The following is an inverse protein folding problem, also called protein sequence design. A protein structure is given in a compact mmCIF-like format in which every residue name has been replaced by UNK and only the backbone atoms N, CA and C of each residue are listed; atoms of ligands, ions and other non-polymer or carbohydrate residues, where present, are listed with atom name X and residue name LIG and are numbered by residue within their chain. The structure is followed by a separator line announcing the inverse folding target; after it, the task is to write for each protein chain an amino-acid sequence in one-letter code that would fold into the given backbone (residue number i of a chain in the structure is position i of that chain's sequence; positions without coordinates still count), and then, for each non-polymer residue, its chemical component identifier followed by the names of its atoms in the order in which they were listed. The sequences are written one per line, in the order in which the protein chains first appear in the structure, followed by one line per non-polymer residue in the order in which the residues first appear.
data_IF_568830074475
#
_entry.id   IF_568830074475
#
_cell.length_a   1.000
_cell.length_b   1.000
_cell.length_c   1.000
_cell.angle_alpha   90.00
_cell.angle_beta   90.00
_cell.angle_gamma   90.00
#
_symmetry.space_group_name_H-M   'P 1'
#
loop_
_entity.id
_entity.type
_entity.pdbx_description
1 polymer ?
#
# COMPACT_ATOMS: atom_id res chain seq x y z
N UNK A 1 -53.94 16.11 0.87
CA UNK A 1 -53.69 14.62 0.13
C UNK A 1 -52.75 15.08 -1.14
N UNK A 2 -52.95 16.35 -2.61
CA UNK A 2 -52.28 16.20 -3.53
C UNK A 2 -50.86 16.71 -2.84
N UNK A 3 -50.91 17.12 -2.11
CA UNK A 3 -48.82 17.57 -1.68
C UNK A 3 -48.28 16.39 -0.83
N UNK A 4 -48.94 15.93 0.09
CA UNK A 4 -48.25 14.49 0.42
C UNK A 4 -47.87 13.43 -0.54
N UNK A 5 -48.46 13.03 -1.46
CA UNK A 5 -48.63 12.46 -2.34
C UNK A 5 -47.38 13.04 -3.65
N UNK A 6 -46.84 14.16 -3.50
CA UNK A 6 -45.93 14.60 -4.31
C UNK A 6 -44.84 14.53 -3.31
N UNK A 7 -44.36 14.90 -1.88
CA UNK A 7 -43.52 14.45 -1.03
C UNK A 7 -43.43 13.17 -1.05
N UNK A 8 -44.52 12.10 -1.00
CA UNK A 8 -43.75 10.86 -1.01
C UNK A 8 -43.03 10.10 -2.21
N UNK A 9 -43.20 10.83 -3.37
CA UNK A 9 -43.08 10.74 -4.75
C UNK A 9 -41.20 11.12 -4.85
N UNK A 10 -41.22 11.97 -3.97
CA UNK A 10 -39.65 12.85 -4.03
C UNK A 10 -38.79 11.72 -2.96
N UNK A 11 -39.24 11.39 -2.29
CA UNK A 11 -38.49 10.71 -0.88
C UNK A 11 -38.38 9.29 -1.75
N UNK A 12 -39.28 8.77 -2.66
CA UNK A 12 -38.81 7.62 -3.47
C UNK A 12 -37.81 8.14 -4.57
N UNK A 13 -37.62 8.81 -4.95
CA UNK A 13 -36.85 9.18 -6.06
C UNK A 13 -35.31 9.19 -5.67
N UNK A 14 -35.67 10.69 -4.14
CA UNK A 14 -34.32 10.12 -3.32
C UNK A 14 -33.57 9.07 -3.20
N UNK A 15 -34.47 8.08 -2.55
CA UNK A 15 -34.27 6.58 -2.16
C UNK A 15 -33.47 5.77 -3.01
N UNK A 16 -34.20 5.89 -4.32
CA UNK A 16 -33.47 5.33 -5.24
C UNK A 16 -31.90 5.59 -6.01
N UNK A 17 -32.31 6.80 -5.77
CA UNK A 17 -30.58 7.87 -6.03
C UNK A 17 -29.54 7.30 -4.81
N UNK A 18 -30.25 6.91 -3.64
CA UNK A 18 -29.08 6.99 -2.50
C UNK A 18 -29.16 5.17 -3.35
N UNK A 19 -29.54 4.00 -3.52
CA UNK A 19 -29.40 2.55 -3.73
C UNK A 19 -28.77 2.79 -5.03
N UNK A 20 -28.72 4.09 -5.74
CA UNK A 20 -27.60 4.17 -7.13
C UNK A 20 -26.52 4.48 -6.58
N UNK A 21 -26.38 5.00 -5.66
CA UNK A 21 -25.00 5.38 -5.20
C UNK A 21 -24.70 4.98 -4.34
N UNK A 22 -25.15 3.58 -3.40
CA UNK A 22 -24.61 2.39 -2.61
C UNK A 22 -24.07 1.22 -3.80
N UNK A 23 -25.18 1.19 -4.67
CA UNK A 23 -24.14 0.46 -5.78
C UNK A 23 -23.23 0.41 -6.18
N UNK A 24 -22.98 2.01 -6.90
CA UNK A 24 -21.39 2.36 -7.47
C UNK A 24 -20.37 2.34 -6.42
N UNK A 25 -20.76 2.46 -5.20
CA UNK A 25 -19.75 2.25 -4.15
C UNK A 25 -19.27 1.17 -3.80
N UNK A 26 -20.25 0.38 -3.59
CA UNK A 26 -19.84 -1.68 -3.19
C UNK A 26 -19.01 -1.38 -4.63
N UNK A 27 -19.28 -1.45 -5.97
CA UNK A 27 -18.87 -1.38 -7.50
C UNK A 27 -16.90 -1.15 -6.81
N UNK A 28 -17.14 0.51 -6.57
CA UNK A 28 -15.53 1.09 -6.69
C UNK A 28 -14.98 0.44 -5.77
N UNK A 29 -15.51 0.21 -4.53
CA UNK A 29 -14.71 -0.51 -3.65
C UNK A 29 -14.45 -2.20 -3.79
N UNK A 30 -14.68 -2.71 -4.66
CA UNK A 30 -14.38 -3.88 -5.18
C UNK A 30 -13.45 -3.87 -6.90
N UNK A 31 -13.50 -2.65 -7.42
CA UNK A 31 -12.07 -2.29 -8.27
C UNK A 31 -11.22 -2.02 -7.25
N UNK A 32 -10.82 -0.70 -6.73
CA UNK A 32 -10.19 -0.54 -5.20
C UNK A 32 -9.67 -2.02 -5.12
N UNK A 33 -9.93 -3.07 -4.53
CA UNK A 33 -9.50 -4.71 -4.14
C UNK A 33 -9.01 -4.65 -4.83
N UNK A 34 -9.16 -5.18 -6.16
CA UNK A 34 -8.54 -5.71 -7.32
C UNK A 34 -7.16 -4.97 -7.60
N UNK A 35 -7.43 -4.17 -7.93
CA UNK A 35 -6.03 -3.22 -7.91
C UNK A 35 -5.19 -2.83 -6.95
N UNK A 36 -5.47 -3.07 -6.10
CA UNK A 36 -4.21 -3.13 -4.77
C UNK A 36 -4.03 -4.74 -4.82
N UNK A 37 -4.62 -5.92 -5.05
CA UNK A 37 -3.83 -6.99 -5.09
C UNK A 37 -3.35 -7.07 -6.68
N UNK A 38 -3.40 -6.60 -7.62
CA UNK A 38 -3.17 -6.28 -8.52
C UNK A 38 -1.77 -5.92 -8.52
N UNK A 39 -1.38 -4.75 -8.03
CA UNK A 39 0.16 -3.96 -7.33
C UNK A 39 0.75 -4.57 -6.42
N UNK A 40 0.40 -5.61 -5.68
CA UNK A 40 0.93 -6.33 -4.74
C UNK A 40 1.40 -7.31 -5.27
N UNK A 41 0.70 -8.06 -6.64
CA UNK A 41 1.18 -9.27 -7.07
C UNK A 41 2.30 -8.60 -8.05
N UNK A 42 2.06 -7.94 -9.08
CA UNK A 42 3.41 -7.22 -9.56
C UNK A 42 4.46 -6.59 -8.66
N UNK A 43 4.21 -6.03 -7.63
CA UNK A 43 5.32 -5.84 -6.66
C UNK A 43 6.36 -6.98 -6.70
N UNK A 44 5.18 -8.42 -6.00
CA UNK A 44 6.13 -9.77 -5.10
C UNK A 44 7.11 -10.22 -6.73
N UNK A 45 6.12 -9.94 -7.66
CA UNK A 45 6.45 -10.67 -9.01
C UNK A 45 8.23 -9.89 -9.05
N UNK A 46 8.21 -8.23 -9.25
CA UNK A 46 9.34 -7.86 -9.84
C UNK A 46 10.26 -7.86 -8.88
N UNK A 47 10.00 -8.24 -7.48
CA UNK A 47 10.76 -8.34 -6.43
C UNK A 47 11.85 -10.14 -6.86
N UNK A 48 10.88 -10.91 -6.95
CA UNK A 48 11.41 -12.03 -7.52
C UNK A 48 12.33 -12.15 -8.72
N UNK A 49 12.22 -11.59 -10.17
CA UNK A 49 12.60 -11.19 -10.66
C UNK A 49 13.71 -10.40 -10.35
N UNK A 50 14.24 -9.88 -9.48
CA UNK A 50 15.64 -9.21 -9.20
C UNK A 50 16.12 -10.44 -8.50
N UNK A 51 16.16 -10.62 -7.45
CA UNK A 51 16.41 -11.92 -6.75
C UNK A 51 16.89 -13.20 -7.86
N UNK A 52 16.18 -13.20 -8.78
CA UNK A 52 16.33 -14.48 -10.14
C UNK A 52 17.90 -13.59 -10.98
N UNK A 53 17.47 -12.47 -10.94
CA UNK A 53 18.63 -11.92 -11.85
C UNK A 53 20.17 -11.78 -11.55
N UNK A 54 20.10 -11.30 -9.85
CA UNK A 54 21.13 -11.94 -9.11
C UNK A 54 21.76 -13.36 -9.51
N UNK A 55 20.63 -14.63 -8.60
CA UNK A 55 21.18 -15.39 -8.76
C UNK A 55 22.03 -16.09 -10.00
N UNK A 56 21.14 -15.60 -10.99
CA UNK A 56 22.08 -15.88 -12.76
C UNK A 56 23.22 -15.50 -12.60
N UNK A 57 23.18 -13.97 -12.19
CA UNK A 57 24.58 -13.21 -12.02
C UNK A 57 25.77 -14.21 -12.05
N UNK A 58 25.30 -14.84 -10.01
CA UNK A 58 26.60 -15.56 -9.54
C UNK A 58 26.76 -16.56 -9.90
N UNK A 59 25.49 -17.51 -10.13
CA UNK A 59 25.68 -18.63 -10.32
C UNK A 59 25.60 -19.56 -12.05
N UNK A 60 25.48 -18.37 -12.69
CA UNK A 60 24.97 -18.84 -14.08
C UNK A 60 23.30 -19.37 -14.50
N UNK A 61 22.82 -19.81 -13.61
CA UNK A 61 21.89 -20.50 -13.46
C UNK A 61 20.72 -19.81 -13.40
N UNK A 62 19.24 -20.15 -14.39
CA UNK A 62 18.16 -19.42 -14.09
C UNK A 62 17.28 -20.50 -13.50
N UNK A 63 16.76 -20.33 -12.16
CA UNK A 63 15.60 -20.79 -11.98
C UNK A 63 14.49 -20.28 -11.06
N UNK A 64 13.46 -20.55 -10.63
CA UNK A 64 12.36 -20.13 -10.18
C UNK A 64 12.83 -19.61 -8.81
N UNK A 65 13.21 -18.79 -8.49
CA UNK A 65 13.66 -18.34 -7.06
C UNK A 65 12.94 -18.42 -5.79
N UNK A 66 12.84 -19.63 -5.11
CA UNK A 66 12.30 -20.13 -3.98
C UNK A 66 12.24 -19.11 -2.53
N UNK A 67 11.09 -18.11 -1.99
CA UNK A 67 11.49 -17.56 -1.23
C UNK A 67 11.89 -17.98 0.19
N UNK A 68 11.56 -19.13 0.59
CA UNK A 68 12.76 -20.06 1.52
C UNK A 68 14.03 -19.64 1.66
N UNK A 69 14.71 -19.96 0.46
CA UNK A 69 15.97 -19.83 0.18
C UNK A 69 16.36 -18.47 0.11
N UNK A 70 15.59 -16.99 0.05
CA UNK A 70 15.87 -16.16 0.25
C UNK A 70 15.73 -15.25 0.85
N UNK A 71 14.99 -15.99 2.09
CA UNK A 71 14.79 -16.08 3.49
C UNK A 71 15.82 -16.24 4.61
N UNK A 72 16.34 -17.76 4.25
CA UNK A 72 18.03 -18.23 4.37
C UNK A 72 19.12 -17.80 4.23
N UNK A 73 19.24 -16.69 2.79
CA UNK A 73 20.25 -15.98 2.24
C UNK A 73 20.00 -15.02 2.86
N UNK A 74 19.09 -13.88 2.83
CA UNK A 74 19.03 -12.58 3.24
C UNK A 74 19.66 -13.05 5.03
N UNK A 75 18.89 -14.05 5.61
CA UNK A 75 19.33 -14.55 7.34
C UNK A 75 21.01 -13.98 7.73
N UNK A 76 21.52 -15.20 6.21
CA UNK A 76 23.19 -15.36 6.43
C UNK A 76 23.88 -13.92 6.77
N UNK A 77 23.47 -13.43 5.49
CA UNK A 77 23.89 -12.27 4.80
C UNK A 77 23.82 -10.64 6.06
N UNK A 78 22.79 -10.75 6.68
CA UNK A 78 22.70 -10.19 7.54
C UNK A 78 22.62 -10.31 8.58
N UNK A 79 23.28 -11.46 9.03
CA UNK A 79 23.37 -11.88 10.19
C UNK A 79 24.65 -10.91 10.55
N UNK A 80 25.61 -10.34 9.94
CA UNK A 80 26.56 -9.81 9.88
C UNK A 80 25.92 -7.97 9.82
N UNK A 81 25.82 -7.31 10.85
CA UNK A 81 25.32 -5.92 11.15
C UNK A 81 26.26 -4.75 10.38
N UNK A 82 26.97 -5.18 9.92
CA UNK A 82 27.36 -3.69 8.67
C UNK A 82 26.66 -4.11 7.51
N UNK A 83 25.71 -5.10 7.28
CA UNK A 83 24.97 -4.81 5.81
C UNK A 83 23.81 -4.43 6.15
N UNK A 84 23.11 -5.17 7.81
CA UNK A 84 21.82 -4.32 8.17
C UNK A 84 22.11 -2.58 8.24
N UNK A 85 22.64 -1.88 8.24
CA UNK A 85 23.32 -0.35 8.80
C UNK A 85 23.15 -0.15 7.64
N UNK A 86 24.02 -0.67 6.06
CA UNK A 86 23.92 -0.58 5.13
C UNK A 86 22.59 -0.35 4.23
N UNK A 87 21.95 -1.57 4.12
CA UNK A 87 20.74 -1.51 3.85
C UNK A 87 19.36 -0.87 4.36
N UNK A 88 19.90 -0.10 6.25
CA UNK A 88 19.30 1.12 6.64
C UNK A 88 19.41 2.64 5.90
N UNK A 89 20.64 2.37 5.37
CA UNK A 89 21.18 3.82 5.30
C UNK A 89 20.63 4.03 3.41
N UNK A 90 20.72 3.05 2.72
CA UNK A 90 20.62 2.99 1.08
C UNK A 90 18.45 3.15 1.20
N UNK A 91 18.09 2.89 2.38
CA UNK A 91 16.30 2.97 2.50
C UNK A 91 16.02 4.14 2.88
N UNK A 92 16.95 4.81 3.95
CA UNK A 92 16.60 6.09 4.30
C UNK A 92 17.15 7.09 2.94
N UNK A 93 17.58 6.70 2.19
CA UNK A 93 18.68 7.94 0.79
C UNK A 93 17.33 7.36 -0.47
N UNK A 94 16.69 6.22 -0.44
CA UNK A 94 15.03 6.12 -1.28
C UNK A 94 14.09 6.69 -0.61
N UNK A 95 14.19 6.49 0.91
CA UNK A 95 12.65 7.28 1.40
C UNK A 95 12.64 8.80 1.29
N UNK A 96 14.10 9.96 1.42
CA UNK A 96 14.23 11.15 1.07
C UNK A 96 13.90 11.51 -0.46
N UNK A 97 14.65 10.90 -1.06
CA UNK A 97 14.31 10.77 -2.46
C UNK A 97 12.83 11.48 -2.91
N UNK A 98 11.87 10.20 -2.59
CA UNK A 98 10.49 10.08 -2.33
C UNK A 98 9.95 11.33 -2.10
N UNK A 99 10.25 11.57 -0.84
CA UNK A 99 9.71 13.11 -0.21
C UNK A 99 9.66 14.02 -1.04
N UNK A 100 11.29 14.37 -1.29
CA UNK A 100 11.53 15.10 -2.13
C UNK A 100 10.78 15.42 -3.57
N UNK A 101 10.73 14.28 -4.14
CA UNK A 101 10.02 14.44 -5.55
C UNK A 101 8.51 13.98 -5.51
N UNK A 102 7.63 14.46 -4.05
CA UNK A 102 6.41 14.46 -3.84
C UNK A 102 6.37 15.84 -3.33
N UNK A 103 7.60 16.47 -2.35
CA UNK A 103 6.88 18.14 -2.18
C UNK A 103 7.05 18.87 -2.83
N UNK A 104 7.27 18.71 -4.64
CA UNK A 104 7.55 19.84 -5.35
C UNK A 104 6.05 19.69 -6.02
N UNK A 105 5.24 18.88 -5.99
CA UNK A 105 3.88 19.50 -6.01
C UNK A 105 2.92 19.60 -5.28
N UNK A 106 3.09 19.70 -4.42
CA UNK A 106 2.17 20.80 -3.75
C UNK A 106 2.29 21.84 -4.18
N UNK A 107 1.41 22.62 -4.67
CA UNK A 107 0.43 23.79 -4.38
C UNK A 107 0.23 24.44 -3.31
N UNK A 108 -0.05 25.66 -2.99
CA UNK A 108 0.14 26.08 -1.47
C UNK A 108 -1.17 26.23 -0.80
N UNK A 109 -2.25 26.04 -1.61
CA UNK A 109 -3.62 25.85 -1.33
C UNK A 109 -4.49 24.68 -0.92
N UNK A 110 -3.97 24.55 0.53
CA UNK A 110 -4.64 23.64 1.09
C UNK A 110 -4.11 23.53 2.47
N UNK A 111 -4.65 24.98 3.18
CA UNK A 111 -4.20 25.01 4.71
C UNK A 111 -6.09 24.22 4.91
N UNK A 112 -5.24 23.16 5.92
CA UNK A 112 -6.44 22.72 6.85
C UNK A 112 -6.96 21.46 6.77
N UNK A 113 -6.65 20.28 7.05
CA UNK A 113 -7.74 19.73 8.05
C UNK A 113 -6.75 18.91 8.80
N UNK A 114 -6.74 19.35 10.47
CA UNK A 114 -6.00 18.32 11.49
C UNK A 114 -7.18 16.56 10.91
N UNK A 115 -6.25 16.31 11.88
CA UNK A 115 -6.49 15.41 13.59
C UNK A 115 -5.25 14.55 13.39
N UNK A 116 -4.79 14.60 14.58
CA UNK A 116 -4.14 13.84 15.56
C UNK A 116 -4.52 12.27 15.86
N UNK A 117 -3.75 11.44 15.66
CA UNK A 117 -4.19 10.07 16.35
C UNK A 117 -3.57 9.04 15.44
N UNK A 118 -2.62 8.06 16.28
CA UNK A 118 -1.92 7.28 17.92
C UNK A 118 -0.96 7.16 17.45
N UNK A 119 0.19 7.56 19.12
CA UNK A 119 0.95 7.16 19.42
C UNK A 119 0.69 5.77 20.04
N UNK A 120 0.84 4.58 19.32
CA UNK A 120 1.25 3.39 20.38
C UNK A 120 2.10 3.21 21.02
N UNK A 121 2.59 3.75 22.17
CA UNK A 121 3.06 3.06 23.56
C UNK A 121 2.55 1.85 23.29
N UNK A 122 3.28 1.23 23.58
CA UNK A 122 3.56 -0.56 24.01
C UNK A 122 4.57 0.04 25.29
N UNK A 123 4.11 -0.15 26.27
CA UNK A 123 4.74 -0.38 27.45
C UNK A 123 4.86 -2.05 27.72
N UNK A 124 5.61 -2.66 28.12
CA UNK A 124 6.33 -3.46 28.93
C UNK A 124 5.30 -4.91 29.82
N UNK A 125 5.54 -6.06 29.73
CA UNK A 125 6.04 -6.42 30.71
C UNK A 125 6.05 -7.83 30.72
N UNK A 126 7.27 -8.67 31.84
CA UNK A 126 7.76 -10.13 31.72
C UNK A 126 6.63 -10.97 31.45
N UNK A 127 7.15 -12.07 31.14
CA UNK A 127 7.11 -13.67 31.41
C UNK A 127 7.62 -14.65 30.88
#
# INVERSE_FOLDING_TARGET
MKELEKIMEQIEKEADKIEKAQNRKKQLNQKMSKLKRSAETQRKIRKGGVFEAFEREITGRQEDTNNDLIYAFLDYVLSDNRYREKLKELTAIHLKDRETNMGETKNPDDENDSIDSQKVENSDEDM
#
